data_IF_109285339152
#
_entry.id   IF_109285339152
#
_cell.length_a   1.000
_cell.length_b   1.000
_cell.length_c   1.000
_cell.angle_alpha   90.00
_cell.angle_beta   90.00
_cell.angle_gamma   90.00
#
_symmetry.space_group_name_H-M   'P 1'
#
loop_
_entity.id
_entity.type
_entity.pdbx_description
1 polymer ?
#
# COMPACT_ATOMS: atom_id res chain seq x y z
N UNK A 1 39.18 37.00 -34.01
CA UNK A 1 39.75 35.50 -34.10
C UNK A 1 38.93 34.67 -32.90
N UNK A 2 38.26 34.26 -32.91
CA UNK A 2 37.87 33.37 -31.88
C UNK A 2 38.58 31.85 -32.48
N UNK A 3 38.74 31.10 -31.57
CA UNK A 3 39.30 29.44 -31.96
C UNK A 3 38.65 28.55 -31.95
N UNK A 4 38.22 27.46 -33.27
CA UNK A 4 36.69 26.68 -32.94
C UNK A 4 36.69 25.90 -31.73
N UNK A 5 35.54 25.58 -31.24
CA UNK A 5 35.41 24.54 -30.10
C UNK A 5 35.42 23.14 -30.89
N UNK A 6 36.32 22.33 -30.46
CA UNK A 6 36.15 20.96 -30.41
C UNK A 6 35.30 20.46 -30.12
N UNK A 7 34.39 19.61 -30.84
CA UNK A 7 33.24 18.88 -30.31
C UNK A 7 33.84 17.84 -29.59
N UNK A 8 33.48 17.61 -28.34
CA UNK A 8 33.76 16.86 -27.58
C UNK A 8 33.15 15.58 -28.34
N UNK A 9 34.01 14.44 -28.23
CA UNK A 9 33.80 13.03 -28.94
C UNK A 9 32.60 12.24 -27.95
N UNK A 10 31.46 12.08 -28.64
CA UNK A 10 30.56 11.06 -27.78
C UNK A 10 31.31 9.84 -27.92
N UNK A 11 31.28 9.19 -26.89
CA UNK A 11 31.71 7.62 -26.94
C UNK A 11 30.98 6.82 -27.14
N UNK A 12 30.62 6.49 -28.98
CA UNK A 12 29.57 5.86 -29.30
C UNK A 12 29.90 4.02 -28.86
N UNK A 13 29.31 4.08 -27.38
CA UNK A 13 28.77 2.54 -26.62
C UNK A 13 28.29 1.82 -27.90
N UNK A 14 28.91 0.97 -28.63
CA UNK A 14 28.51 0.18 -29.01
C UNK A 14 28.50 -1.41 -28.29
N UNK A 15 27.94 -1.06 -27.07
CA UNK A 15 27.71 -2.46 -26.40
C UNK A 15 26.67 -3.21 -26.31
N UNK A 16 26.69 -4.16 -26.83
CA UNK A 16 25.94 -5.52 -27.30
C UNK A 16 24.31 -5.52 -27.04
N UNK A 17 23.47 -5.56 -27.41
CA UNK A 17 22.55 -5.17 -27.05
C UNK A 17 21.48 -6.36 -25.63
N UNK A 18 22.33 -7.41 -25.64
CA UNK A 18 22.36 -8.29 -24.43
C UNK A 18 22.42 -8.07 -23.09
N UNK A 19 23.38 -6.78 -23.00
CA UNK A 19 24.25 -6.48 -21.34
C UNK A 19 23.66 -5.24 -21.24
N UNK A 20 22.81 -4.76 -22.03
CA UNK A 20 21.93 -3.58 -21.49
C UNK A 20 20.62 -3.67 -20.94
N UNK A 21 20.16 -5.12 -21.92
CA UNK A 21 19.22 -5.66 -21.38
C UNK A 21 18.97 -6.09 -19.99
N UNK A 22 20.01 -7.37 -19.70
CA UNK A 22 20.33 -7.53 -18.36
C UNK A 22 20.59 -6.65 -17.45
N UNK A 23 21.14 -5.83 -17.30
CA UNK A 23 21.05 -4.53 -16.39
C UNK A 23 20.25 -3.99 -16.02
N UNK A 24 19.14 -3.38 -17.27
CA UNK A 24 18.12 -3.09 -17.06
C UNK A 24 16.90 -3.69 -16.04
N UNK A 25 16.87 -5.21 -16.49
CA UNK A 25 16.48 -6.16 -15.67
C UNK A 25 16.69 -6.47 -14.69
N UNK A 26 17.75 -6.28 -13.83
CA UNK A 26 18.31 -6.72 -12.39
C UNK A 26 17.88 -5.63 -11.65
N UNK A 27 18.28 -3.58 -12.50
CA UNK A 27 17.84 -2.32 -11.95
C UNK A 27 16.36 -2.85 -10.84
N UNK A 28 15.36 -3.08 -12.38
CA UNK A 28 14.01 -2.73 -12.37
C UNK A 28 13.85 -3.82 -11.27
N UNK A 29 14.43 -5.43 -10.88
CA UNK A 29 14.37 -6.15 -10.31
C UNK A 29 14.30 -5.43 -8.67
N UNK A 30 15.50 -5.00 -8.34
CA UNK A 30 15.65 -4.39 -7.13
C UNK A 30 15.52 -3.34 -6.83
N UNK A 31 14.59 -2.41 -7.77
CA UNK A 31 14.06 -1.11 -7.70
C UNK A 31 12.11 -1.68 -7.12
N UNK A 32 11.83 -2.94 -7.70
CA UNK A 32 10.41 -3.71 -7.03
C UNK A 32 10.91 -4.07 -5.95
N UNK A 33 11.68 -4.73 -5.16
CA UNK A 33 12.08 -5.03 -4.17
C UNK A 33 12.24 -3.84 -3.42
N UNK A 34 13.01 -3.59 -3.45
CA UNK A 34 13.32 -1.74 -2.97
C UNK A 34 12.28 -1.13 -2.61
N UNK A 35 11.49 -0.76 -3.44
CA UNK A 35 10.01 -0.44 -3.75
C UNK A 35 9.01 -0.79 -2.39
N UNK A 36 8.83 -2.13 -2.96
CA UNK A 36 7.86 -2.77 -2.01
C UNK A 36 8.90 -2.96 -0.85
N UNK A 37 10.06 -3.10 -0.33
CA UNK A 37 10.43 -3.06 1.27
C UNK A 37 10.10 -1.96 1.99
N UNK A 38 10.20 -0.68 1.01
CA UNK A 38 9.81 0.57 1.58
C UNK A 38 8.72 0.89 2.00
N UNK A 39 7.74 0.41 1.19
CA UNK A 39 6.07 -0.22 1.27
C UNK A 39 5.82 0.04 2.30
N UNK A 40 6.06 -1.84 2.49
CA UNK A 40 5.48 -2.78 3.42
C UNK A 40 6.84 -2.19 4.88
N UNK A 41 7.67 -1.52 4.70
CA UNK A 41 7.89 -1.02 6.72
C UNK A 41 7.33 0.34 6.75
N UNK A 42 7.07 1.00 5.74
CA UNK A 42 6.16 2.01 6.03
C UNK A 42 4.85 2.18 6.15
N UNK A 43 4.26 1.17 5.96
CA UNK A 43 2.69 0.55 6.27
C UNK A 43 3.19 0.13 7.71
N UNK A 44 4.24 -0.51 8.05
CA UNK A 44 4.14 -1.10 9.41
C UNK A 44 4.60 -0.36 10.42
N UNK A 45 5.46 0.42 10.16
CA UNK A 45 6.31 1.61 11.19
C UNK A 45 4.62 2.45 11.08
N UNK A 46 3.95 3.12 10.09
CA UNK A 46 2.99 3.84 10.62
C UNK A 46 1.79 3.47 11.38
N UNK A 47 1.37 2.26 11.02
CA UNK A 47 0.36 1.58 11.76
C UNK A 47 1.07 1.14 13.21
N UNK A 48 2.13 0.65 14.00
CA UNK A 48 2.78 1.03 15.12
C UNK A 48 2.37 2.41 16.03
N UNK A 49 2.84 3.37 14.96
CA UNK A 49 3.29 4.35 15.83
C UNK A 49 1.92 5.38 15.88
N UNK A 50 0.80 4.92 14.69
CA UNK A 50 -0.49 5.21 15.14
C UNK A 50 -0.97 4.67 16.48
N UNK A 51 -0.52 3.34 16.57
CA UNK A 51 -1.10 2.02 17.57
C UNK A 51 -0.39 2.99 19.04
N UNK A 52 0.46 3.52 19.14
CA UNK A 52 1.47 3.89 20.36
C UNK A 52 0.72 5.15 20.42
N UNK A 53 0.61 6.33 19.45
CA UNK A 53 -0.11 7.39 19.88
C UNK A 53 -1.62 7.74 20.01
N UNK A 54 -2.50 6.28 19.96
CA UNK A 54 -4.11 6.30 19.56
C UNK A 54 -4.46 5.12 20.84
N UNK A 55 -3.61 4.23 21.27
CA UNK A 55 -3.45 2.88 22.02
C UNK A 55 -4.91 2.99 22.96
N UNK A 56 -4.73 3.86 24.08
CA UNK A 56 -5.79 4.12 24.82
C UNK A 56 -7.22 4.64 24.58
N UNK A 57 -6.76 5.35 24.13
CA UNK A 57 -7.99 5.83 23.36
C UNK A 57 -9.16 5.20 22.57
N UNK A 58 -7.90 4.63 21.81
CA UNK A 58 -8.95 3.52 20.77
C UNK A 58 -9.81 2.15 22.12
N UNK A 59 -9.07 2.02 22.91
CA UNK A 59 -9.70 0.88 24.11
C UNK A 59 -10.58 1.26 24.42
N UNK A 60 -10.78 2.81 25.02
CA UNK A 60 -12.05 3.15 25.64
C UNK A 60 -13.04 3.67 24.70
N UNK A 61 -12.93 3.84 23.24
CA UNK A 61 -13.63 3.70 22.11
C UNK A 61 -14.69 2.87 22.05
N UNK A 62 -13.75 1.55 22.27
CA UNK A 62 -14.39 0.03 21.70
C UNK A 62 -15.52 -0.36 23.13
N UNK A 63 -15.17 0.01 24.44
CA UNK A 63 -16.15 -0.27 25.47
C UNK A 63 -16.58 0.92 25.69
N UNK A 64 -16.90 2.07 25.11
CA UNK A 64 -18.24 2.98 24.95
C UNK A 64 -19.04 3.09 23.94
N UNK A 65 -18.67 2.49 22.84
CA UNK A 65 -19.42 3.08 21.77
C UNK A 65 -19.88 1.78 21.09
N UNK A 66 -20.33 0.44 21.66
CA UNK A 66 -20.90 -0.51 21.10
C UNK A 66 -22.55 -0.91 21.52
N UNK A 67 -22.93 0.36 22.31
CA UNK A 67 -23.91 -0.02 22.40
C UNK A 67 -25.08 -0.81 21.50
N UNK A 68 -24.80 0.21 20.15
CA UNK A 68 -25.57 -0.25 19.20
C UNK A 68 -25.03 -0.81 18.20
N UNK A 69 -25.76 -1.64 17.30
CA UNK A 69 -24.83 -2.76 15.68
C UNK A 69 -24.09 -1.08 14.98
N UNK A 70 -24.90 -0.45 14.52
CA UNK A 70 -24.94 1.12 13.97
C UNK A 70 -23.17 1.73 14.45
N UNK A 71 -23.69 1.73 16.16
CA UNK A 71 -22.41 2.57 16.68
C UNK A 71 -21.38 1.67 17.12
N UNK A 72 -21.16 0.43 16.30
CA UNK A 72 -20.61 -1.02 16.46
C UNK A 72 -19.85 -0.73 15.06
N UNK A 73 -20.27 -0.82 14.54
CA UNK A 73 -19.76 -0.97 12.75
C UNK A 73 -19.26 0.72 13.03
N UNK A 74 -19.70 1.81 13.17
CA UNK A 74 -18.77 3.37 13.52
C UNK A 74 -17.55 3.19 13.78
N UNK A 75 -17.36 1.95 15.37
CA UNK A 75 -16.71 2.30 16.31
C UNK A 75 -15.15 1.52 15.67
N UNK A 76 -15.68 0.17 14.91
CA UNK A 76 -14.77 -0.64 14.12
C UNK A 76 -14.47 -0.18 13.02
N UNK A 77 -14.56 1.14 11.91
CA UNK A 77 -14.21 1.59 11.11
C UNK A 77 -13.33 2.44 11.47
N UNK A 78 -13.82 3.47 12.57
CA UNK A 78 -12.93 4.33 13.23
C UNK A 78 -11.62 3.64 13.89
N UNK A 79 -11.48 2.55 14.54
CA UNK A 79 -10.51 1.89 15.08
C UNK A 79 -9.86 1.43 14.21
N UNK A 80 -10.42 0.89 12.72
CA UNK A 80 -9.59 0.00 11.81
C UNK A 80 -8.48 1.46 11.08
N UNK A 81 -9.57 2.49 10.79
CA UNK A 81 -8.93 3.45 10.01
C UNK A 81 -7.49 4.52 10.43
N UNK A 82 -7.61 4.16 12.25
CA UNK A 82 -6.43 4.62 12.96
C UNK A 82 -5.19 3.93 13.43
N UNK A 83 -5.83 2.32 13.54
CA UNK A 83 -4.93 1.14 13.51
C UNK A 83 -4.33 0.88 12.37
N UNK A 84 -4.41 1.32 11.27
CA UNK A 84 -4.45 0.59 9.81
C UNK A 84 -4.41 -0.64 10.05
N UNK A 85 -4.54 -1.29 10.95
CA UNK A 85 -4.59 -3.27 11.10
C UNK A 85 -5.80 -3.30 11.05
N UNK A 86 -6.37 -4.69 10.11
CA UNK A 86 -8.14 -4.86 10.39
C UNK A 86 -7.75 -6.39 11.42
N UNK A 87 -6.12 -7.34 11.13
CA UNK A 87 -5.89 -8.14 12.13
C UNK A 87 -6.00 -7.80 13.64
N UNK A 88 -5.15 -6.80 13.73
CA UNK A 88 -4.76 -5.90 15.11
C UNK A 88 -6.17 -5.58 16.27
N UNK A 89 -7.03 -5.16 15.08
CA UNK A 89 -8.50 -4.79 15.60
C UNK A 89 -9.29 -6.18 15.94
N UNK A 90 -9.40 -7.04 15.06
CA UNK A 90 -10.42 -8.06 15.21
C UNK A 90 -9.45 -9.18 16.89
N UNK A 91 -8.31 -8.94 16.98
CA UNK A 91 -7.67 -9.82 17.84
C UNK A 91 -8.12 -9.13 19.17
N UNK A 92 -8.19 -7.92 19.24
CA UNK A 92 -8.78 -7.22 20.32
C UNK A 92 -10.09 -7.11 20.42
N UNK A 93 -11.06 -7.12 19.47
CA UNK A 93 -12.20 -7.64 19.66
C UNK A 93 -13.16 -8.79 20.10
N UNK A 94 -11.84 -10.01 19.67
CA UNK A 94 -11.99 -11.20 20.47
C UNK A 94 -11.61 -11.23 21.91
N UNK A 95 -10.15 -10.59 22.23
CA UNK A 95 -10.06 -10.38 23.17
C UNK A 95 -11.32 -10.02 24.25
N UNK A 96 -12.00 -8.78 23.95
CA UNK A 96 -13.16 -8.41 24.40
C UNK A 96 -14.11 -9.38 25.14
N UNK A 97 -14.53 -10.23 23.55
CA UNK A 97 -15.50 -11.12 23.90
C UNK A 97 -15.02 -12.50 24.81
N UNK A 98 -13.59 -12.47 24.87
CA UNK A 98 -13.35 -13.55 25.72
C UNK A 98 -13.42 -13.32 27.02
N UNK A 99 -13.19 -12.06 27.33
CA UNK A 99 -12.64 -11.38 28.61
C UNK A 99 -14.27 -11.13 29.28
N UNK A 100 -15.68 -11.52 28.21
CA UNK A 100 -17.01 -10.76 28.68
C UNK A 100 -17.17 -9.27 28.71
N UNK A 101 -16.57 -8.66 28.12
CA UNK A 101 -16.64 -6.83 28.15
C UNK A 101 -17.40 -6.68 26.75
N UNK A 102 -17.56 -7.71 26.07
CA UNK A 102 -18.04 -7.31 24.71
C UNK A 102 -19.13 -8.51 23.93
N UNK A 103 -20.83 -8.45 24.22
CA UNK A 103 -21.42 -9.42 23.22
C UNK A 103 -21.18 -9.99 21.84
N UNK A 104 -20.81 -11.59 21.44
CA UNK A 104 -21.09 -11.81 20.40
C UNK A 104 -21.73 -10.88 19.60
N UNK A 105 -22.92 -10.54 19.58
CA UNK A 105 -23.58 -9.45 18.11
C UNK A 105 -22.86 -8.35 18.29
N UNK A 106 -22.44 -8.08 19.65
CA UNK A 106 -22.16 -6.37 19.32
C UNK A 106 -20.89 -6.78 18.54
N UNK A 107 -19.85 -7.78 18.67
CA UNK A 107 -18.63 -7.77 18.34
C UNK A 107 -18.51 -8.20 16.98
N UNK A 108 -19.95 -8.63 16.67
CA UNK A 108 -19.85 -9.16 14.53
C UNK A 108 -20.39 -7.44 14.08
N UNK A 109 -21.07 -7.19 14.78
CA UNK A 109 -21.62 -5.56 14.60
C UNK A 109 -19.59 -4.83 14.39
N UNK A 110 -18.85 -4.66 15.41
CA UNK A 110 -17.58 -3.65 15.46
C UNK A 110 -16.86 -4.83 13.82
N UNK A 111 -16.49 -6.20 13.98
CA UNK A 111 -16.06 -6.93 12.67
C UNK A 111 -16.50 -6.32 11.59
N UNK A 112 -17.50 -5.76 11.39
CA UNK A 112 -18.08 -5.46 9.42
C UNK A 112 -17.38 -4.29 9.87
N UNK A 113 -17.58 -2.99 10.89
CA UNK A 113 -16.79 -1.95 10.33
C UNK A 113 -15.10 -1.94 10.55
N UNK A 114 -14.81 -2.88 10.86
CA UNK A 114 -12.94 -3.26 10.53
C UNK A 114 -12.93 -3.40 9.29
N UNK A 115 -13.53 -4.51 8.75
CA UNK A 115 -13.60 -4.79 7.19
C UNK A 115 -14.00 -3.30 6.50
N UNK A 116 -15.04 -2.59 6.56
CA UNK A 116 -14.99 -1.73 5.66
C UNK A 116 -13.92 -0.32 6.17
N UNK A 117 -13.38 -0.32 7.35
CA UNK A 117 -12.11 0.35 7.38
C UNK A 117 -11.17 0.04 7.21
N UNK A 118 -10.89 -0.87 6.56
CA UNK A 118 -9.54 -1.65 5.42
C UNK A 118 -10.08 -0.84 4.56
N UNK A 119 -11.17 -0.83 4.08
CA UNK A 119 -10.87 0.22 2.51
C UNK A 119 -10.53 1.81 2.37
N UNK A 120 -10.31 2.34 3.76
CA UNK A 120 -9.86 3.23 4.30
C UNK A 120 -8.23 3.47 3.67
N UNK A 121 -7.95 2.24 3.84
CA UNK A 121 -6.01 2.40 3.55
C UNK A 121 -6.31 2.02 2.05
N UNK A 122 -6.74 1.89 1.52
CA UNK A 122 -6.89 1.29 -0.10
C UNK A 122 -7.10 2.79 -0.96
N UNK A 123 -8.05 3.73 -0.06
CA UNK A 123 -8.35 5.22 -0.93
C UNK A 123 -7.41 5.75 -0.25
N UNK A 124 -6.66 6.01 0.71
CA UNK A 124 -5.30 6.57 1.15
C UNK A 124 -4.54 6.62 -0.10
N UNK A 125 -3.92 5.40 -0.10
CA UNK A 125 -2.86 4.48 -1.41
C UNK A 125 -3.34 5.33 -2.66
N UNK A 126 -4.76 5.52 -3.09
CA UNK A 126 -5.26 5.77 -4.09
C UNK A 126 -4.75 6.99 -4.25
N UNK A 127 -4.90 8.02 -3.28
CA UNK A 127 -4.59 9.17 -3.64
C UNK A 127 -3.23 9.57 -4.36
N UNK A 128 -3.07 10.51 -5.33
CA UNK A 128 -1.90 10.98 -5.52
C UNK A 128 -1.36 11.91 -5.11
N UNK A 129 -0.49 11.37 -3.90
CA UNK A 129 0.44 12.00 -2.95
C UNK A 129 2.11 12.60 -3.74
N UNK A 130 2.01 11.60 -4.64
CA UNK A 130 3.60 11.81 -5.05
C UNK A 130 4.53 13.24 -4.90
N UNK A 131 3.77 14.62 -5.39
CA UNK A 131 4.32 15.74 -5.06
C UNK A 131 4.38 16.51 -3.54
N UNK A 132 3.76 15.34 -2.35
CA UNK A 132 3.86 15.93 -1.33
C UNK A 132 4.90 15.00 -0.54
N UNK A 133 5.29 14.05 -0.65
CA UNK A 133 6.52 12.83 -0.66
C UNK A 133 7.42 13.26 0.26
N UNK A 134 7.76 14.06 -0.28
CA UNK A 134 9.17 14.73 0.31
C UNK A 134 8.91 15.51 1.50
N UNK A 135 7.81 16.74 1.55
CA UNK A 135 7.70 17.41 2.17
C UNK A 135 6.92 16.86 3.59
N UNK A 136 6.49 15.80 3.32
CA UNK A 136 5.82 14.92 4.68
C UNK A 136 7.01 13.98 4.97
N UNK A 137 7.81 13.63 4.52
CA UNK A 137 9.32 12.80 4.66
C UNK A 137 9.54 14.09 5.72
N UNK A 138 10.11 15.42 5.52
CA UNK A 138 10.69 16.14 6.41
C UNK A 138 9.90 16.38 7.44
N UNK A 139 8.64 17.12 7.46
CA UNK A 139 8.02 17.28 8.02
C UNK A 139 7.88 15.96 9.30
N UNK A 140 7.38 15.16 8.97
CA UNK A 140 7.50 13.51 9.84
C UNK A 140 9.11 13.77 10.80
N UNK A 141 10.35 13.62 10.03
CA UNK A 141 11.56 13.93 10.23
C UNK A 141 11.69 15.06 11.39
N UNK A 142 11.41 16.33 11.00
CA UNK A 142 11.75 17.23 12.05
C UNK A 142 10.75 16.77 13.10
N UNK A 143 9.62 16.47 13.59
CA UNK A 143 8.55 16.25 14.19
C UNK A 143 8.74 14.78 15.45
N UNK A 144 9.41 14.10 14.83
CA UNK A 144 10.18 12.68 15.33
C UNK A 144 11.29 13.05 16.18
N UNK A 145 12.26 13.74 15.59
CA UNK A 145 13.65 14.49 16.19
C UNK A 145 13.45 15.69 17.43
N UNK A 146 12.70 16.31 16.71
CA UNK A 146 12.62 17.50 17.67
C UNK A 146 11.36 17.30 19.25
N UNK A 147 11.23 16.28 19.11
CA UNK A 147 9.81 15.80 20.03
C UNK A 147 10.38 15.62 21.44
N UNK A 148 9.38 16.15 22.40
CA UNK A 148 10.32 15.20 23.40
C UNK A 148 9.23 14.27 24.62
N UNK A 149 8.31 14.63 23.82
CA UNK A 149 7.18 13.37 24.65
C UNK A 149 6.96 12.53 23.16
N UNK A 150 6.75 10.98 23.97
CA UNK A 150 6.97 9.89 23.40
C UNK A 150 5.40 10.20 22.25
N UNK A 151 4.27 10.44 22.55
CA UNK A 151 2.98 10.64 21.80
C UNK A 151 3.48 11.54 20.87
N UNK A 152 4.19 12.56 20.17
CA UNK A 152 4.56 13.32 19.24
C UNK A 152 5.65 12.77 18.40
N UNK A 153 6.52 12.02 18.97
CA UNK A 153 7.83 11.13 18.44
C UNK A 153 6.71 10.05 17.79
N UNK A 154 5.66 9.62 18.41
CA UNK A 154 4.65 9.11 17.56
C UNK A 154 4.67 9.16 16.73
N UNK A 155 3.61 10.43 16.82
CA UNK A 155 3.01 11.22 15.29
C UNK A 155 4.49 11.75 14.15
N UNK A 156 5.26 12.05 14.68
CA UNK A 156 6.20 12.19 13.68
C UNK A 156 6.53 11.23 12.81
N UNK A 157 7.12 9.72 14.01
CA UNK A 157 7.14 8.57 12.95
C UNK A 157 5.98 7.77 12.15
N UNK A 158 4.60 8.29 12.36
CA UNK A 158 3.63 7.89 11.74
C UNK A 158 3.49 8.94 10.36
N UNK A 159 3.77 10.38 10.29
CA UNK A 159 3.68 11.24 9.15
C UNK A 159 5.08 10.42 8.37
N UNK A 160 6.14 10.35 8.88
CA UNK A 160 7.92 10.29 8.23
C UNK A 160 7.08 8.49 7.41
N UNK A 161 6.69 8.03 7.97
CA UNK A 161 6.24 6.41 7.47
C UNK A 161 5.84 6.32 6.77
N UNK A 162 3.94 7.79 6.52
CA UNK A 162 3.47 7.58 5.29
C UNK A 162 4.22 8.06 4.34
N UNK A 163 5.05 8.56 4.59
CA UNK A 163 5.49 9.57 3.35
C UNK A 163 6.66 8.57 2.64
N UNK A 164 7.10 7.92 3.52
CA UNK A 164 8.06 6.56 3.14
C UNK A 164 6.86 5.51 2.47
N UNK A 165 6.08 4.95 2.30
CA UNK A 165 4.75 4.35 1.94
C UNK A 165 4.84 4.91 0.40
N UNK A 166 4.73 6.04 0.70
CA UNK A 166 4.23 6.71 -1.01
C UNK A 166 5.38 6.91 -1.71
N UNK A 167 6.83 6.74 -1.10
CA UNK A 167 7.96 6.88 -1.73
C UNK A 167 7.95 5.52 -2.54
N UNK A 168 7.75 4.44 -1.72
CA UNK A 168 8.21 3.17 -2.01
C UNK A 168 6.93 2.80 -3.12
N UNK A 169 5.34 2.98 -3.24
CA UNK A 169 4.25 3.19 -4.28
C UNK A 169 5.24 4.06 -5.55
N UNK A 170 5.37 5.43 -5.15
CA UNK A 170 6.24 5.39 -6.69
C UNK A 170 7.62 4.51 -7.40
N UNK A 171 8.24 4.84 -6.51
CA UNK A 171 9.52 4.02 -6.88
C UNK A 171 8.24 1.52 -7.51
N UNK A 172 7.74 1.65 -6.87
CA UNK A 172 6.78 0.20 -7.80
C UNK A 172 6.56 0.68 -9.16
N UNK A 173 5.34 1.94 -8.86
CA UNK A 173 4.93 2.20 -9.86
C UNK A 173 6.27 2.31 -11.66
N UNK A 174 7.18 3.18 -11.02
CA UNK A 174 8.20 3.81 -12.13
C UNK A 174 8.84 2.31 -12.70
N UNK A 175 9.20 1.23 -11.63
CA UNK A 175 10.13 0.14 -12.31
C UNK A 175 9.38 -0.38 -12.53
N UNK A 176 7.39 -0.79 -12.33
CA UNK A 176 6.57 -1.51 -13.57
C UNK A 176 5.85 -0.52 -14.78
N UNK A 177 6.37 0.56 -15.02
CA UNK A 177 6.00 0.84 -16.19
C UNK A 177 6.57 0.79 -17.65
N UNK A 178 7.97 -0.16 -17.53
CA UNK A 178 8.54 -0.63 -19.02
C UNK A 178 8.19 -1.79 -18.89
N UNK A 179 7.47 -2.72 -17.66
CA UNK A 179 6.35 -4.03 -18.12
C UNK A 179 5.38 -4.04 -18.85
N UNK A 180 4.82 -3.21 -18.70
CA UNK A 180 3.11 -2.22 -19.14
C UNK A 180 3.04 -2.51 -20.72
N UNK A 181 3.92 -2.19 -21.80
CA UNK A 181 4.93 -2.28 -22.87
C UNK A 181 5.45 -4.24 -23.36
N UNK A 182 5.65 -5.06 -22.43
CA UNK A 182 5.99 -6.16 -22.50
C UNK A 182 4.45 -6.80 -23.13
N UNK A 183 4.99 -7.98 -24.09
CA UNK A 183 3.84 -8.75 -24.50
C UNK A 183 3.62 -10.07 -24.24
N UNK A 184 4.65 -10.71 -22.91
CA UNK A 184 4.15 -11.32 -22.02
C UNK A 184 3.63 -10.89 -21.31
N UNK A 185 3.83 -9.63 -20.35
CA UNK A 185 2.63 -9.10 -19.65
C UNK A 185 1.65 -8.65 -19.72
N UNK A 186 1.28 -8.04 -21.47
CA UNK A 186 0.07 -7.64 -21.87
C UNK A 186 -0.77 -9.22 -22.26
N UNK A 187 -0.18 -10.00 -22.38
CA UNK A 187 -0.88 -11.60 -22.28
C UNK A 187 -1.44 -12.05 -21.29
N UNK A 188 -0.66 -12.04 -19.90
CA UNK A 188 -0.93 -12.26 -18.86
C UNK A 188 -2.21 -11.70 -18.18
N UNK A 189 -2.35 -10.36 -18.55
CA UNK A 189 -3.31 -9.31 -18.56
C UNK A 189 -4.29 -9.50 -18.81
N UNK A 190 -4.90 -10.16 -19.89
CA UNK A 190 -5.67 -10.19 -20.86
C UNK A 190 -6.23 -11.63 -20.38
N UNK A 191 -5.03 -12.50 -20.15
CA UNK A 191 -6.31 -14.19 -19.56
C UNK A 191 -6.56 -14.09 -18.21
N UNK A 192 -6.34 -12.84 -17.36
CA UNK A 192 -6.52 -12.36 -16.16
C UNK A 192 -8.27 -11.78 -16.03
N UNK A 193 -7.74 -10.72 -17.38
CA UNK A 193 -9.43 -10.26 -17.58
C UNK A 193 -10.43 -10.86 -18.05
N UNK A 194 -9.73 -11.63 -18.89
CA UNK A 194 -10.91 -12.92 -19.15
C UNK A 194 -11.11 -14.40 -18.48
N UNK A 195 -10.70 -14.50 -17.43
CA UNK A 195 -11.03 -15.47 -16.43
C UNK A 195 -10.71 -14.87 -15.13
N UNK A 196 -12.57 -14.58 -14.08
CA UNK A 196 -12.30 -14.30 -12.95
C UNK A 196 -11.81 -15.51 -12.10
N UNK A 197 -12.08 -16.69 -12.47
CA UNK A 197 -11.25 -17.49 -11.13
C UNK A 197 -9.86 -17.55 -11.46
N UNK A 198 -8.98 -17.09 -12.29
CA UNK A 198 -7.88 -16.92 -12.14
C UNK A 198 -7.20 -15.40 -11.35
N UNK A 199 -8.34 -14.76 -11.72
CA UNK A 199 -7.71 -13.60 -11.03
C UNK A 199 -7.96 -13.61 -9.54
N UNK A 200 -9.13 -14.50 -9.37
CA UNK A 200 -9.30 -14.48 -7.62
C UNK A 200 -8.04 -15.68 -7.38
N UNK A 201 -7.30 -16.70 -8.04
CA UNK A 201 -6.20 -17.30 -7.51
C UNK A 201 -5.27 -16.12 -8.18
N UNK A 202 -4.90 -15.44 -8.24
CA UNK A 202 -3.77 -14.56 -8.52
C UNK A 202 -4.07 -13.73 -6.84
N UNK A 203 -5.29 -13.17 -6.75
CA UNK A 203 -5.23 -12.34 -5.64
C UNK A 203 -4.89 -13.26 -4.42
N UNK A 204 -5.71 -14.34 -4.01
CA UNK A 204 -5.53 -15.54 -2.90
C UNK A 204 -3.90 -15.63 -2.88
N UNK A 205 -3.18 -16.11 -3.97
CA UNK A 205 -1.54 -16.41 -4.54
C UNK A 205 -0.80 -14.77 -3.60
N UNK A 206 -1.40 -13.67 -4.42
CA UNK A 206 -0.51 -12.49 -3.77
C UNK A 206 -0.66 -12.48 -1.70
N UNK A 207 -1.88 -11.88 -1.47
CA UNK A 207 -2.21 -12.22 -0.03
C UNK A 207 -1.45 -13.52 1.04
N UNK A 208 -1.68 -14.64 0.45
CA UNK A 208 -0.82 -15.77 1.16
C UNK A 208 0.86 -15.53 1.26
N UNK A 209 1.38 -15.05 0.06
CA UNK A 209 2.52 -14.76 0.17
C UNK A 209 3.13 -13.29 0.81
N UNK A 210 2.59 -12.57 0.54
CA UNK A 210 2.79 -10.88 1.37
C UNK A 210 1.71 -10.93 2.49
N UNK A 211 1.27 -11.79 3.01
CA UNK A 211 0.77 -11.28 4.49
C UNK A 211 -0.60 -10.28 4.48
N UNK A 212 -0.42 -9.71 3.79
CA UNK A 212 -1.42 -7.97 3.91
C UNK A 212 -2.03 -8.26 2.71
N UNK A 213 -3.73 -7.74 3.06
CA UNK A 213 -4.42 -7.82 1.96
C UNK A 213 -4.01 -5.97 1.44
N UNK A 214 -3.75 -5.38 2.25
CA UNK A 214 -3.49 -3.73 1.85
C UNK A 214 -2.26 -3.68 1.21
N UNK A 215 -1.33 -4.35 0.83
CA UNK A 215 -0.63 -4.45 0.11
C UNK A 215 -0.37 -4.96 -1.15
N UNK A 216 -1.27 -5.66 -1.06
CA UNK A 216 -1.74 -6.81 -2.40
C UNK A 216 -2.49 -6.08 -2.72
N UNK A 217 -3.33 -4.81 -2.62
CA UNK A 217 -4.49 -3.91 -3.14
C UNK A 217 -3.38 -2.65 -3.75
N UNK A 218 -2.72 -2.08 -2.95
CA UNK A 218 -1.76 -1.28 -3.90
C UNK A 218 -0.76 -1.74 -4.39
N UNK A 219 -0.57 -3.18 -4.67
CA UNK A 219 0.07 -3.65 -5.70
C UNK A 219 -0.80 -3.80 -7.05
N UNK A 220 -2.26 -3.94 -6.47
CA UNK A 220 -3.08 -3.94 -7.73
C UNK A 220 -3.24 -2.53 -8.28
N UNK A 221 -3.42 -1.72 -7.65
CA UNK A 221 -3.58 -0.35 -7.75
C UNK A 221 -2.54 0.08 -8.74
N UNK A 222 -0.94 -0.36 -8.24
CA UNK A 222 0.23 0.28 -9.54
C UNK A 222 0.07 -0.41 -10.28
N UNK A 223 -0.42 -1.79 -10.46
CA UNK A 223 -0.47 -2.10 -12.11
C UNK A 223 -1.78 -1.74 -12.67
N UNK A 224 -2.99 -1.23 -11.86
CA UNK A 224 -4.23 -0.66 -12.88
C UNK A 224 -4.07 0.66 -13.23
N UNK A 225 -3.15 1.43 -12.50
CA UNK A 225 -2.91 2.50 -12.98
C UNK A 225 -1.80 2.71 -14.16
N UNK A 226 -1.07 1.30 -14.58
CA UNK A 226 0.01 1.54 -15.77
C UNK A 226 -1.00 1.54 -17.33
N UNK A 227 -0.95 2.46 -17.91
CA UNK A 227 -1.75 2.69 -19.63
C UNK A 227 -1.07 1.15 -20.09
N UNK A 228 -2.09 0.70 -20.83
CA UNK A 228 -2.10 -0.37 -22.04
C UNK A 228 -1.03 0.39 -23.13
N UNK A 229 -1.04 -0.67 -24.25
CA UNK A 229 -0.51 0.32 -25.71
C UNK A 229 -1.02 0.98 -26.29
N UNK A 230 -2.56 1.54 -26.25
CA UNK A 230 -3.22 2.66 -26.19
C UNK A 230 -2.82 3.43 -25.74
N UNK A 231 -2.18 3.88 -24.87
CA UNK A 231 -2.35 4.84 -23.93
C UNK A 231 -3.05 5.67 -23.04
N UNK A 232 -4.66 5.00 -22.91
CA UNK A 232 -5.87 5.50 -22.28
C UNK A 232 -5.99 4.54 -21.66
N UNK A 233 -6.10 3.22 -22.18
CA UNK A 233 -6.97 2.07 -20.89
C UNK A 233 -6.09 1.68 -20.17
N UNK A 234 -6.54 1.79 -18.75
CA UNK A 234 -5.56 0.48 -18.03
C UNK A 234 -4.84 -0.89 -18.26
N UNK A 235 -4.55 -1.05 -18.29
CA UNK A 235 -3.73 -3.02 -18.90
C UNK A 235 -4.80 -3.49 -18.23
N UNK A 236 -5.29 -2.98 -16.78
CA UNK A 236 -5.65 -4.61 -15.97
C UNK A 236 -7.52 -4.04 -16.12
N UNK A 237 -8.07 -2.93 -15.81
CA UNK A 237 -8.81 -2.52 -16.17
C UNK A 237 -9.84 -3.04 -14.79
N UNK A 238 -11.32 -2.44 -14.58
CA UNK A 238 -11.88 -2.94 -13.46
C UNK A 238 -12.60 -4.61 -13.50
N UNK A 239 -12.28 -5.06 -15.02
CA UNK A 239 -12.66 -6.18 -14.84
C UNK A 239 -11.62 -7.30 -14.70
N UNK A 240 -10.61 -7.14 -14.78
CA UNK A 240 -9.46 -7.93 -13.91
C UNK A 240 -9.19 -7.63 -12.43
N UNK A 241 -9.25 -6.14 -12.31
CA UNK A 241 -9.18 -5.36 -11.07
C UNK A 241 -9.73 -6.07 -9.74
N UNK A 242 -11.03 -6.29 -10.23
CA UNK A 242 -12.45 -7.16 -8.73
C UNK A 242 -12.20 -8.47 -8.70
N UNK A 243 -11.56 -9.61 -9.53
CA UNK A 243 -11.93 -10.67 -9.23
C UNK A 243 -10.53 -10.87 -8.72
N UNK A 244 -9.47 -9.96 -8.57
CA UNK A 244 -7.99 -10.09 -7.81
C UNK A 244 -8.58 -9.87 -6.57
N UNK A 245 -9.01 -8.38 -6.45
CA UNK A 245 -9.61 -8.01 -5.17
C UNK A 245 -10.56 -9.01 -4.36
N UNK A 246 -11.22 -9.54 -4.86
CA UNK A 246 -12.31 -10.70 -4.40
C UNK A 246 -11.40 -12.02 -3.77
N UNK A 247 -10.69 -12.36 -4.46
CA UNK A 247 -9.40 -13.41 -3.83
C UNK A 247 -8.22 -12.83 -3.02
N UNK A 248 -7.66 -11.70 -2.86
CA UNK A 248 -7.44 -11.07 -1.75
C UNK A 248 -8.06 -10.84 -0.36
N UNK A 249 -9.10 -10.52 -0.23
CA UNK A 249 -10.09 -11.05 0.74
C UNK A 249 -10.97 -11.86 1.45
N UNK A 250 -10.04 -13.72 0.67
CA UNK A 250 -10.40 -14.88 0.85
C UNK A 250 -9.29 -15.36 2.09
#
# INVERSE_FOLDING_TARGET
MIPPIIPLCSPSYTEGQGGVRMVQGTEMLFALFGGLAMFLYGMDRMSRALQRAAGDAMKRLLARLTATPLLGVLTGLAVTAVLQSSSAATVMVIGFVSAGLLELPRAVAVIYGINIGTTMTAQLIAFDAQQLVYPVLFAGFVIDFAARKARWQAVGEAVFSFGLLFEGIGILGRALQPLAGQEVFLGWMTRVKASPLLGILLGLGMTMVVQSSSATIALLQNVARQAGPDGIHSVLGLAGAVPVLLGDNI
#
